data_IF_710765804869
#
_entry.id   IF_710765804869
#
_cell.length_a   1.000
_cell.length_b   1.000
_cell.length_c   1.000
_cell.angle_alpha   90.00
_cell.angle_beta   90.00
_cell.angle_gamma   90.00
#
_symmetry.space_group_name_H-M   'P 1'
#
loop_
_entity.id
_entity.type
_entity.pdbx_description
1 polymer ?
#
# COMPACT_ATOMS: atom_id res chain seq x y z
N UNK A 1 0.73 -25.98 4.63
CA UNK A 1 2.00 -25.13 5.53
C UNK A 1 0.60 -24.04 6.30
N UNK A 2 1.33 -23.93 7.63
CA UNK A 2 0.83 -22.72 8.32
C UNK A 2 1.57 -21.38 8.16
N UNK A 3 1.61 -21.11 7.83
CA UNK A 3 1.91 -19.63 7.22
C UNK A 3 1.68 -18.31 8.25
N UNK A 4 2.25 -17.76 9.13
CA UNK A 4 1.72 -16.61 10.25
C UNK A 4 2.33 -15.39 8.99
N UNK A 5 1.32 -14.18 8.86
CA UNK A 5 1.37 -13.09 8.48
C UNK A 5 1.65 -12.23 9.54
N UNK A 6 3.27 -11.06 9.55
CA UNK A 6 3.39 -10.44 10.94
C UNK A 6 3.38 -8.93 10.16
N UNK A 7 2.41 -8.00 10.15
CA UNK A 7 2.54 -6.73 9.97
C UNK A 7 1.85 -5.68 10.50
N UNK A 8 2.05 -4.48 10.96
CA UNK A 8 1.42 -3.11 11.66
C UNK A 8 -0.21 -3.20 11.76
N UNK A 9 -0.93 -3.63 10.48
CA UNK A 9 -2.14 -3.09 10.66
C UNK A 9 -2.76 -4.47 9.79
N UNK A 10 -4.07 -4.67 10.22
CA UNK A 10 -5.19 -5.49 8.86
C UNK A 10 -6.70 -5.22 9.21
N UNK A 11 -7.21 -6.02 8.89
CA UNK A 11 -8.66 -6.09 8.50
C UNK A 11 -9.42 -5.53 9.52
N UNK A 12 -9.96 -4.83 10.19
CA UNK A 12 -11.05 -4.04 9.33
C UNK A 12 -10.46 -3.29 8.76
N UNK A 13 -9.15 -2.50 8.83
CA UNK A 13 -8.83 -1.18 8.12
C UNK A 13 -8.45 -1.43 6.58
N UNK A 14 -8.77 -0.70 5.81
CA UNK A 14 -8.83 -0.81 4.73
C UNK A 14 -8.09 0.00 3.77
N UNK A 15 -6.47 -0.61 3.49
CA UNK A 15 -4.82 0.02 2.62
C UNK A 15 -5.01 -1.36 1.51
N UNK A 16 -3.89 -0.94 0.75
CA UNK A 16 -3.67 -1.73 -0.14
C UNK A 16 -2.92 -2.97 -0.08
N UNK A 17 -2.00 -2.63 0.66
CA UNK A 17 -1.14 -3.97 1.01
C UNK A 17 -1.98 -4.84 2.38
N UNK A 18 -2.99 -4.48 3.35
CA UNK A 18 -3.65 -5.33 4.27
C UNK A 18 -4.67 -5.83 3.69
N UNK A 19 -5.28 -4.91 2.63
CA UNK A 19 -6.60 -5.85 1.31
C UNK A 19 -5.71 -6.67 0.92
N UNK A 20 -4.69 -6.91 0.14
CA UNK A 20 -4.03 -7.51 -0.72
C UNK A 20 -3.70 -8.52 0.02
N UNK A 21 -3.10 -8.70 1.81
CA UNK A 21 -2.88 -9.85 2.36
C UNK A 21 -4.12 -10.44 3.11
N UNK A 22 -5.38 -9.60 3.29
CA UNK A 22 -6.29 -10.17 3.66
C UNK A 22 -6.83 -11.10 1.97
N UNK A 23 -6.66 -10.79 0.88
CA UNK A 23 -7.16 -11.66 -0.06
C UNK A 23 -6.20 -12.89 -0.54
N UNK A 24 -4.58 -12.58 -0.56
CA UNK A 24 -3.83 -13.85 -0.16
C UNK A 24 -3.75 -14.82 1.13
N UNK A 25 -4.15 -14.22 2.37
CA UNK A 25 -4.90 -15.11 3.29
C UNK A 25 -6.26 -16.01 3.25
N UNK A 26 -6.98 -15.34 2.21
CA UNK A 26 -8.41 -16.50 2.27
C UNK A 26 -8.15 -16.80 0.61
N UNK A 27 -7.16 -16.70 0.08
CA UNK A 27 -6.64 -17.12 -0.97
C UNK A 27 -5.80 -18.83 -0.73
N UNK A 28 -5.34 -18.73 0.82
CA UNK A 28 -3.91 -19.88 0.96
C UNK A 28 -5.24 -21.20 1.78
N UNK A 29 -5.93 -20.43 2.28
CA UNK A 29 -7.17 -21.26 3.30
C UNK A 29 -7.61 -21.43 2.42
N UNK A 30 -8.41 -21.19 1.60
CA UNK A 30 -9.25 -21.90 0.43
C UNK A 30 -8.18 -22.76 -0.14
N UNK A 31 -6.92 -23.18 -0.34
CA UNK A 31 -6.57 -24.10 -1.14
C UNK A 31 -5.74 -25.27 0.07
N UNK A 32 -6.63 -25.11 1.11
CA UNK A 32 -6.07 -26.16 2.62
C UNK A 32 -4.67 -25.50 3.95
N UNK A 33 -4.54 -24.39 3.16
CA UNK A 33 -3.10 -24.01 4.23
C UNK A 33 -4.19 -23.08 5.54
N UNK A 34 -3.45 -22.94 6.55
CA UNK A 34 -3.76 -22.37 7.64
C UNK A 34 -3.09 -21.11 7.86
N UNK A 35 -3.73 -20.18 7.97
CA UNK A 35 -3.05 -18.81 8.22
C UNK A 35 -3.64 -17.71 9.36
N UNK A 36 -2.16 -17.19 10.33
CA UNK A 36 -2.26 -16.73 11.45
C UNK A 36 -2.00 -15.41 11.08
N UNK A 37 -2.83 -14.63 11.35
CA UNK A 37 -2.28 -12.95 11.37
C UNK A 37 -2.05 -12.21 12.65
N UNK A 38 -0.56 -11.67 12.98
CA UNK A 38 -0.40 -11.17 14.20
C UNK A 38 0.01 -9.44 13.83
N UNK A 39 -1.00 -8.90 14.03
CA UNK A 39 -0.81 -7.13 14.06
C UNK A 39 -1.72 -6.74 15.72
N UNK A 40 -1.29 -5.51 15.12
CA UNK A 40 -1.37 -4.43 16.09
C UNK A 40 -3.26 -3.77 15.94
N UNK A 41 -3.51 -3.12 17.12
CA UNK A 41 -5.00 -2.71 17.50
C UNK A 41 -5.04 -1.81 16.65
N UNK A 42 -4.04 -0.93 15.95
CA UNK A 42 -4.00 0.48 15.47
C UNK A 42 -4.92 0.17 13.93
N UNK A 43 -5.52 1.34 13.97
CA UNK A 43 -6.98 1.69 13.13
C UNK A 43 -6.12 2.81 12.27
N UNK A 44 -6.72 3.88 12.72
CA UNK A 44 -5.55 5.37 12.42
C UNK A 44 -4.62 4.94 12.17
N UNK A 45 -3.73 5.50 11.08
CA UNK A 45 -2.09 5.75 11.19
C UNK A 45 -1.27 6.37 12.27
N UNK A 46 -2.00 7.78 12.63
CA UNK A 46 -1.49 8.04 13.86
C UNK A 46 -1.89 7.25 15.38
N UNK A 47 -2.21 6.38 15.24
CA UNK A 47 -2.36 5.37 16.56
C UNK A 47 -1.51 4.25 16.96
N UNK A 48 -0.58 4.26 15.82
CA UNK A 48 0.98 4.18 16.16
C UNK A 48 1.56 4.95 17.01
N UNK A 49 1.79 6.34 16.55
CA UNK A 49 2.38 7.12 17.84
C UNK A 49 2.14 7.96 18.59
N UNK A 50 0.55 7.68 18.87
CA UNK A 50 -0.07 8.79 19.73
C UNK A 50 -1.56 8.21 20.08
N UNK A 51 -1.72 8.11 21.41
CA UNK A 51 -2.81 7.65 22.47
C UNK A 51 -3.99 8.67 21.61
N UNK A 52 -5.36 8.10 21.49
CA UNK A 52 -6.60 8.77 21.36
C UNK A 52 -7.39 8.89 19.80
N UNK A 53 -6.33 8.21 19.43
CA UNK A 53 -6.64 8.09 18.12
C UNK A 53 -7.29 6.14 17.89
N UNK A 54 -8.00 6.04 17.09
CA UNK A 54 -8.97 5.05 16.53
C UNK A 54 -8.26 3.77 16.50
N UNK A 55 -8.64 2.61 17.52
CA UNK A 55 -7.96 1.48 17.68
C UNK A 55 -8.68 0.30 17.63
N UNK A 56 -8.58 -0.83 17.06
CA UNK A 56 -9.67 -2.21 17.45
C UNK A 56 -9.11 -2.65 18.92
N UNK A 57 -10.20 -3.76 19.52
CA UNK A 57 -10.38 -4.45 20.60
C UNK A 57 -9.05 -5.02 20.35
N UNK A 58 -8.28 -5.58 21.11
CA UNK A 58 -7.32 -6.81 21.50
C UNK A 58 -8.06 -8.05 21.77
N UNK A 59 -7.74 -8.54 21.09
CA UNK A 59 -8.40 -9.74 20.70
C UNK A 59 -7.89 -10.92 19.68
N UNK A 60 -8.31 -12.10 19.80
CA UNK A 60 -8.25 -12.85 18.65
C UNK A 60 -9.58 -13.24 17.84
N UNK A 61 -9.52 -13.14 16.71
CA UNK A 61 -10.67 -13.49 16.16
C UNK A 61 -10.62 -14.25 15.00
N UNK A 62 -11.50 -15.03 14.08
CA UNK A 62 -11.35 -15.42 13.01
C UNK A 62 -12.32 -15.13 11.65
N UNK A 63 -11.91 -14.35 10.57
CA UNK A 63 -12.20 -14.16 8.93
C UNK A 63 -12.09 -15.06 8.46
N UNK A 64 -13.07 -15.55 7.69
CA UNK A 64 -12.90 -16.66 6.63
C UNK A 64 -12.16 -17.54 6.96
N UNK A 65 -12.03 -17.87 8.12
CA UNK A 65 -10.90 -19.33 8.11
C UNK A 65 -9.63 -18.97 8.81
N UNK A 66 -9.64 -17.48 8.16
CA UNK A 66 -7.84 -16.71 8.80
C UNK A 66 -8.04 -16.22 10.33
N UNK A 67 -7.47 -16.74 10.82
CA UNK A 67 -7.24 -16.24 12.45
C UNK A 67 -5.98 -15.43 12.72
N UNK A 68 -7.07 -13.98 13.34
CA UNK A 68 -6.26 -13.01 13.54
C UNK A 68 -6.07 -12.31 15.00
N UNK A 69 -5.03 -12.00 15.58
CA UNK A 69 -4.59 -11.70 16.62
C UNK A 69 -4.25 -10.50 16.62
N UNK A 70 -4.68 -9.72 17.45
CA UNK A 70 -4.64 -8.32 17.96
C UNK A 70 -3.55 -8.06 19.09
N UNK A 71 -2.38 -7.27 18.50
CA UNK A 71 -2.03 -6.72 20.45
C UNK A 71 -1.81 -5.43 20.59
N UNK A 72 -1.50 -4.86 21.97
CA UNK A 72 -1.68 -2.92 22.08
C UNK A 72 -0.43 -2.78 21.53
N UNK A 73 -0.28 -1.16 21.45
CA UNK A 73 0.77 -0.51 21.15
C UNK A 73 0.94 0.19 22.68
N UNK A 74 2.14 0.13 22.90
CA UNK A 74 2.64 0.59 24.41
C UNK A 74 3.21 2.51 23.89
N UNK A 75 2.01 3.11 24.10
CA UNK A 75 2.50 4.52 24.40
C UNK A 75 3.62 5.21 25.58
N UNK A 76 4.05 4.12 25.95
CA UNK A 76 5.18 5.12 27.55
C UNK A 76 6.27 5.90 27.09
N UNK A 77 6.29 6.93 27.29
CA UNK A 77 7.43 7.69 26.84
C UNK A 77 8.66 7.48 27.44
N UNK A 78 8.40 7.21 28.37
CA UNK A 78 10.07 6.45 29.01
C UNK A 78 10.97 5.14 28.22
N UNK A 79 9.52 4.36 28.03
CA UNK A 79 10.24 3.28 27.32
C UNK A 79 10.54 3.45 25.52
N UNK A 80 9.87 4.42 24.95
CA UNK A 80 10.26 4.67 23.98
C UNK A 80 11.76 5.75 23.82
N UNK A 81 12.00 6.51 24.70
CA UNK A 81 13.09 6.91 24.81
C UNK A 81 14.47 6.06 24.94
N UNK A 82 13.82 5.28 25.98
CA UNK A 82 15.42 4.61 26.25
C UNK A 82 15.64 3.29 25.09
N UNK A 83 14.82 3.00 24.66
CA UNK A 83 15.21 2.60 22.96
C UNK A 83 15.39 2.77 22.54
N UNK A 84 15.70 4.42 21.90
CA UNK A 84 16.70 5.34 21.39
C UNK A 84 17.91 5.43 21.43
N UNK A 85 18.38 4.87 22.87
CA UNK A 85 19.72 4.57 23.64
C UNK A 85 20.01 3.27 22.94
N UNK A 86 19.43 2.12 22.87
CA UNK A 86 19.62 0.92 22.15
C UNK A 86 19.53 1.19 21.04
N UNK A 87 19.07 2.03 19.96
CA UNK A 87 19.12 2.22 19.05
C UNK A 87 21.00 2.42 18.11
N UNK A 88 21.75 3.10 19.39
CA UNK A 88 23.19 3.46 19.15
C UNK A 88 24.20 1.82 19.29
N UNK A 89 23.35 1.17 19.83
CA UNK A 89 24.25 -0.02 19.44
C UNK A 89 24.80 -0.91 17.89
N UNK A 90 25.62 -1.19 18.02
CA UNK A 90 26.42 -1.57 16.61
C UNK A 90 25.49 -2.65 16.37
N UNK A 91 24.65 -3.85 16.58
CA UNK A 91 24.42 -5.03 16.20
C UNK A 91 23.33 -4.21 15.50
N UNK A 92 22.82 -4.98 14.08
CA UNK A 92 22.20 -4.76 13.50
C UNK A 92 20.03 -5.00 14.17
N UNK A 93 20.33 -6.03 14.56
CA UNK A 93 18.87 -6.42 15.27
C UNK A 93 18.25 -5.42 16.42
N UNK A 94 19.20 -5.06 17.31
CA UNK A 94 19.12 -3.63 18.24
C UNK A 94 18.65 -2.62 17.09
N UNK A 95 18.92 -2.23 16.25
CA UNK A 95 18.42 -0.72 15.73
C UNK A 95 18.05 -0.42 14.73
N UNK A 96 17.34 -2.59 14.17
CA UNK A 96 16.10 -2.61 13.65
C UNK A 96 15.09 -2.94 14.73
N UNK A 97 15.21 -2.74 15.92
CA UNK A 97 13.91 -3.16 16.74
C UNK A 97 13.35 -2.00 17.85
N UNK A 98 14.41 -0.93 17.00
CA UNK A 98 14.38 0.10 17.95
C UNK A 98 14.25 1.73 17.25
N UNK A 99 14.60 1.38 16.16
CA UNK A 99 14.56 2.75 15.01
C UNK A 99 13.08 3.02 14.61
N UNK A 100 12.73 4.18 14.16
CA UNK A 100 11.81 4.98 13.73
C UNK A 100 11.77 4.08 12.05
N UNK A 101 10.10 4.21 12.04
CA UNK A 101 9.18 4.12 13.09
C UNK A 101 9.20 2.92 13.74
N UNK A 102 9.33 2.35 15.04
CA UNK A 102 9.31 1.55 15.57
C UNK A 102 8.36 1.85 17.24
N UNK A 103 7.59 0.74 17.20
CA UNK A 103 6.83 0.85 18.53
C UNK A 103 6.73 -0.20 19.54
N UNK A 104 6.76 -0.13 20.61
CA UNK A 104 6.34 -1.19 21.57
C UNK A 104 4.98 -2.05 21.11
N UNK A 105 5.06 -2.97 20.89
CA UNK A 105 4.25 -4.45 20.64
C UNK A 105 3.92 -5.36 22.26
N UNK A 106 3.53 -4.90 22.80
CA UNK A 106 3.67 -5.72 24.52
C UNK A 106 2.98 -7.53 23.89
N UNK A 107 3.48 -8.27 24.23
CA UNK A 107 2.98 -9.37 23.75
C UNK A 107 3.21 -10.52 22.52
N UNK A 108 3.49 -9.31 21.74
CA UNK A 108 3.43 -9.51 19.67
C UNK A 108 5.04 -10.92 19.50
N UNK A 109 6.03 -10.88 20.44
CA UNK A 109 7.38 -11.32 20.45
C UNK A 109 6.86 -12.88 21.30
N UNK A 110 6.57 -13.05 22.21
CA UNK A 110 5.91 -14.26 22.88
C UNK A 110 5.44 -15.12 22.40
N UNK A 111 3.76 -14.14 21.10
CA UNK A 111 2.72 -14.88 20.37
C UNK A 111 3.15 -15.52 19.44
N UNK A 112 4.39 -14.88 18.58
CA UNK A 112 4.94 -15.46 17.49
C UNK A 112 6.20 -16.24 17.63
N UNK A 113 6.73 -16.61 19.04
CA UNK A 113 7.77 -17.83 19.05
C UNK A 113 6.76 -19.05 19.60
N UNK A 114 5.25 -18.56 20.03
CA UNK A 114 4.69 -19.90 20.76
C UNK A 114 3.92 -20.43 19.35
N UNK A 115 4.20 -19.69 18.20
CA UNK A 115 3.36 -19.82 16.87
C UNK A 115 3.81 -21.41 16.06
N UNK A 116 3.38 -22.42 15.87
CA UNK A 116 3.65 -23.58 15.20
C UNK A 116 3.12 -23.17 13.48
N UNK A 117 3.98 -21.96 13.26
CA UNK A 117 3.80 -21.60 12.04
C UNK A 117 4.98 -22.10 11.05
N UNK A 118 4.57 -22.39 9.95
CA UNK A 118 5.78 -23.55 9.18
C UNK A 118 6.67 -22.27 8.16
N UNK A 119 6.13 -21.28 8.04
CA UNK A 119 6.91 -19.54 7.60
C UNK A 119 6.00 -18.27 7.96
N UNK A 120 6.91 -17.72 8.35
CA UNK A 120 6.58 -15.79 8.73
C UNK A 120 6.86 -15.37 7.79
N UNK A 121 5.90 -14.43 6.92
CA UNK A 121 5.57 -13.69 6.04
C UNK A 121 5.56 -12.08 6.70
N UNK A 122 6.85 -11.14 6.87
CA UNK A 122 6.79 -10.08 7.29
C UNK A 122 6.93 -8.95 6.35
N UNK A 123 6.39 -7.59 6.86
CA UNK A 123 6.00 -6.69 5.82
C UNK A 123 5.22 -5.54 6.62
N UNK A 124 4.43 -4.33 6.19
CA UNK A 124 6.36 -3.65 5.08
C UNK A 124 6.87 -2.65 5.88
N UNK A 125 7.61 -2.50 5.36
CA UNK A 125 8.53 -1.05 5.68
C UNK A 125 7.35 0.35 5.95
N UNK A 126 8.24 0.80 6.64
CA UNK A 126 8.94 1.07 7.71
C UNK A 126 8.93 0.26 8.99
N UNK A 127 7.89 -0.38 8.99
CA UNK A 127 7.34 -0.92 10.40
C UNK A 127 8.34 -2.15 10.95
N UNK A 128 9.71 -1.18 11.31
CA UNK A 128 11.00 -2.41 11.66
C UNK A 128 10.88 -3.18 12.79
N UNK A 129 10.20 -2.20 13.75
CA UNK A 129 10.07 -3.34 15.82
C UNK A 129 8.98 -4.43 14.75
N UNK A 130 7.78 -4.26 13.95
CA UNK A 130 6.78 -5.78 14.17
C UNK A 130 7.94 -6.53 12.80
N UNK A 131 8.45 -5.95 11.96
CA UNK A 131 9.26 -6.73 10.72
C UNK A 131 10.02 -7.82 11.49
N UNK A 132 11.07 -6.83 12.68
CA UNK A 132 12.04 -7.64 13.56
C UNK A 132 12.07 -8.62 14.18
N UNK A 133 10.44 -8.78 14.78
CA UNK A 133 9.64 -9.64 15.87
C UNK A 133 9.67 -10.59 14.72
N UNK A 134 8.97 -10.78 13.83
CA UNK A 134 8.84 -11.69 13.22
C UNK A 134 9.52 -12.37 12.70
N UNK A 135 10.89 -11.51 12.37
CA UNK A 135 12.32 -12.39 11.57
C UNK A 135 12.73 -13.47 12.97
N UNK A 136 12.58 -12.19 14.14
CA UNK A 136 13.57 -13.38 15.27
C UNK A 136 12.63 -13.95 15.61
N UNK A 137 11.62 -14.48 15.71
CA UNK A 137 11.03 -15.27 15.66
C UNK A 137 11.07 -16.64 14.81
N UNK A 138 10.83 -16.26 13.55
CA UNK A 138 11.40 -17.49 12.60
C UNK A 138 12.87 -17.77 12.97
N UNK A 139 13.76 -17.23 13.26
CA UNK A 139 15.00 -17.39 13.30
C UNK A 139 14.93 -18.57 14.97
N UNK A 140 14.68 -18.11 15.62
CA UNK A 140 14.58 -19.28 17.05
C UNK A 140 13.97 -20.25 16.65
N UNK A 141 12.96 -20.69 16.15
CA UNK A 141 12.58 -21.62 15.45
C UNK A 141 13.13 -22.44 14.50
N UNK A 142 14.17 -21.80 13.37
CA UNK A 142 14.25 -22.08 12.41
C UNK A 142 13.45 -22.17 11.09
N UNK A 143 12.50 -22.01 11.30
CA UNK A 143 11.32 -21.33 10.10
C UNK A 143 11.51 -20.45 9.26
N UNK A 144 11.32 -20.73 7.68
CA UNK A 144 12.25 -19.48 6.71
C UNK A 144 11.29 -18.14 6.92
N UNK A 145 11.68 -17.22 6.54
CA UNK A 145 11.37 -15.55 6.92
C UNK A 145 11.38 -15.31 5.67
N UNK A 146 10.37 -14.80 4.69
CA UNK A 146 9.59 -14.11 3.62
C UNK A 146 9.47 -12.39 4.03
N UNK A 147 10.01 -11.33 3.03
CA UNK A 147 9.49 -9.75 3.18
C UNK A 147 8.81 -9.56 2.18
N UNK A 148 7.94 -8.91 2.26
CA UNK A 148 7.42 -8.20 1.10
C UNK A 148 7.79 -6.22 2.26
N UNK A 149 8.58 -5.66 1.10
CA UNK A 149 9.73 -4.80 1.96
C UNK A 149 8.41 -3.22 1.93
N UNK A 150 7.45 -3.49 0.61
CA UNK A 150 6.95 -2.16 -0.50
C UNK A 150 7.34 -0.53 -0.13
N UNK A 151 8.81 -0.93 -0.68
CA UNK A 151 9.81 0.20 -0.60
C UNK A 151 9.26 1.77 -1.27
N UNK A 152 8.95 2.49 -0.56
CA UNK A 152 8.64 3.44 -1.78
C UNK A 152 10.00 4.17 -1.81
N UNK A 153 10.31 4.61 -3.15
CA UNK A 153 11.34 4.56 -4.08
C UNK A 153 11.31 6.57 -3.92
N UNK A 154 9.77 7.14 -4.17
CA UNK A 154 10.00 8.09 -4.53
C UNK A 154 10.18 9.04 -5.56
N UNK A 155 10.45 10.05 -5.87
CA UNK A 155 10.84 11.10 -6.94
C UNK A 155 12.80 10.49 -6.99
N UNK A 156 12.64 10.19 -8.61
CA UNK A 156 14.55 10.37 -9.22
C UNK A 156 15.21 11.72 -8.15
N UNK A 157 15.98 10.85 -7.71
CA UNK A 157 17.15 12.21 -7.51
C UNK A 157 17.08 12.94 -5.67
N UNK A 158 15.64 12.66 -5.79
CA UNK A 158 15.00 13.06 -3.79
C UNK A 158 15.22 11.65 -3.24
N UNK A 159 15.88 11.94 -2.04
CA UNK A 159 15.83 11.43 -1.51
C UNK A 159 14.78 11.37 -0.17
N UNK A 160 14.27 12.55 -0.17
CA UNK A 160 12.88 12.80 0.93
C UNK A 160 12.23 11.88 1.43
N UNK A 161 12.14 10.27 0.62
CA UNK A 161 11.03 9.42 0.26
C UNK A 161 11.77 8.31 1.03
N UNK A 162 13.11 7.72 0.05
CA UNK A 162 13.59 6.74 0.33
C UNK A 162 14.36 6.51 1.53
N UNK A 163 15.07 7.57 2.12
CA UNK A 163 15.71 7.44 3.35
C UNK A 163 15.03 6.95 4.57
N UNK A 164 13.57 7.11 4.30
CA UNK A 164 12.54 6.33 5.11
C UNK A 164 12.89 4.57 5.25
N UNK A 165 12.67 4.51 3.82
CA UNK A 165 12.83 2.83 3.67
C UNK A 165 13.65 1.57 3.22
N UNK A 166 14.67 2.82 3.45
CA UNK A 166 15.99 1.60 2.69
C UNK A 166 17.02 1.88 3.60
N UNK A 167 17.51 2.09 4.64
CA UNK A 167 17.99 2.01 5.89
C UNK A 167 18.94 1.29 5.84
N UNK A 168 20.26 1.25 6.33
CA UNK A 168 21.06 0.13 6.15
C UNK A 168 20.89 -0.88 7.48
N UNK A 169 19.85 -0.21 8.49
CA UNK A 169 19.53 -1.54 8.97
C UNK A 169 18.59 -2.40 8.61
N UNK A 170 17.51 -1.73 8.02
CA UNK A 170 16.41 -2.19 7.00
C UNK A 170 16.87 -3.28 6.09
N UNK A 171 18.12 -2.58 5.45
CA UNK A 171 18.64 -3.45 4.37
C UNK A 171 19.46 -4.81 5.15
N UNK A 172 19.68 -5.22 5.93
CA UNK A 172 20.21 -5.82 6.83
C UNK A 172 19.20 -6.50 7.38
N UNK A 173 18.30 -6.26 7.84
CA UNK A 173 17.04 -6.99 8.14
C UNK A 173 16.44 -7.87 6.89
N UNK A 174 16.12 -7.18 5.57
CA UNK A 174 16.15 -8.18 4.49
C UNK A 174 16.69 -8.94 4.21
N UNK A 175 18.41 -8.62 4.06
CA UNK A 175 19.07 -9.75 3.97
C UNK A 175 19.22 -11.48 5.16
N UNK A 176 19.20 -10.97 5.84
CA UNK A 176 18.43 -12.18 7.03
C UNK A 176 17.00 -12.75 6.76
N UNK A 177 16.09 -12.50 5.68
CA UNK A 177 15.03 -13.23 4.86
C UNK A 177 15.53 -14.39 3.96
N UNK A 178 14.64 -15.61 4.13
CA UNK A 178 14.92 -16.11 3.22
C UNK A 178 14.42 -16.09 1.62
N UNK A 179 14.29 -15.17 1.35
CA UNK A 179 13.18 -14.49 0.04
C UNK A 179 12.65 -13.22 0.58
N UNK A 180 12.92 -12.55 -0.92
CA UNK A 180 11.98 -10.85 -0.64
C UNK A 180 11.82 -10.67 -1.36
N UNK A 181 10.44 -10.21 -1.83
CA UNK A 181 9.19 -9.93 -2.55
C UNK A 181 8.81 -8.48 -3.34
N UNK A 182 9.23 -8.59 -4.45
CA UNK A 182 9.49 -7.27 -4.94
C UNK A 182 8.40 -6.90 -5.61
N UNK A 183 7.81 -5.68 -5.22
CA UNK A 183 6.42 -5.10 -6.14
C UNK A 183 6.58 -4.92 -7.55
N UNK A 184 8.14 -4.60 -7.97
CA UNK A 184 8.74 -4.08 -8.92
C UNK A 184 9.73 -4.66 -9.63
N UNK A 185 9.92 -4.37 -10.87
CA UNK A 185 11.71 -4.39 -11.08
C UNK A 185 12.34 -3.29 -10.72
N UNK A 186 12.09 -2.08 -10.66
CA UNK A 186 12.50 -1.13 -10.06
C UNK A 186 13.02 -1.16 -8.35
N UNK A 187 11.95 -1.95 -7.97
CA UNK A 187 12.21 -2.10 -6.83
C UNK A 187 13.32 -3.32 -6.32
N UNK A 188 13.20 -4.27 -6.94
CA UNK A 188 13.96 -5.56 -7.19
C UNK A 188 15.63 -5.07 -7.35
N UNK A 189 15.82 -3.64 -8.05
CA UNK A 189 17.07 -3.50 -8.51
C UNK A 189 17.47 -2.45 -7.60
N UNK A 190 16.80 -1.40 -6.93
CA UNK A 190 17.18 -1.07 -6.04
C UNK A 190 18.05 -1.36 -4.78
N UNK A 191 16.86 -2.85 -4.48
CA UNK A 191 17.67 -3.68 -3.39
C UNK A 191 18.46 -4.23 -3.67
N UNK A 192 18.64 -5.08 -5.21
CA UNK A 192 20.30 -5.60 -5.40
C UNK A 192 21.03 -4.53 -5.52
N UNK A 193 20.99 -3.35 -5.58
CA UNK A 193 22.11 -2.54 -5.50
C UNK A 193 22.75 -2.49 -4.54
N UNK A 194 21.73 -2.22 -3.26
CA UNK A 194 22.06 -2.37 -1.95
C UNK A 194 22.52 -3.31 -1.25
N UNK A 195 23.00 -4.19 -2.19
CA UNK A 195 23.87 -5.67 -1.65
C UNK A 195 22.60 -6.67 -1.43
N UNK A 196 21.66 -6.75 -1.60
CA UNK A 196 20.39 -8.02 -1.79
C UNK A 196 20.63 -8.99 -2.85
N UNK A 197 21.37 -10.23 -2.42
CA UNK A 197 21.63 -11.41 -2.97
C UNK A 197 20.54 -11.74 -4.11
N UNK A 198 20.46 -11.63 -5.58
CA UNK A 198 19.59 -11.50 -6.63
C UNK A 198 18.81 -13.22 -6.82
N UNK A 199 19.03 -14.13 -5.87
CA UNK A 199 18.32 -15.19 -5.60
C UNK A 199 17.55 -14.94 -4.78
N UNK A 200 17.55 -14.31 -3.67
CA UNK A 200 17.00 -13.87 -3.03
C UNK A 200 15.49 -13.14 -3.20
N UNK A 201 15.84 -12.30 -4.19
CA UNK A 201 14.62 -11.22 -4.57
C UNK A 201 13.76 -12.10 -5.88
N UNK A 202 12.38 -11.83 -5.45
CA UNK A 202 11.38 -12.25 -6.81
C UNK A 202 10.31 -11.14 -6.22
N UNK A 203 10.28 -11.33 -8.17
CA UNK A 203 9.22 -10.20 -8.56
C UNK A 203 8.21 -10.96 -8.31
N UNK A 204 7.00 -10.28 -7.28
CA UNK A 204 5.58 -10.92 -7.15
C UNK A 204 4.81 -9.84 -6.66
N UNK A 205 4.40 -8.73 -7.73
CA UNK A 205 3.54 -7.80 -7.51
C UNK A 205 1.86 -8.31 -6.83
N UNK A 206 1.54 -7.89 -5.79
CA UNK A 206 -0.03 -7.78 -5.68
C UNK A 206 -0.58 -7.88 -7.11
N UNK A 207 -1.55 -8.57 -7.52
CA UNK A 207 -2.99 -8.28 -7.98
C UNK A 207 -4.33 -7.93 -8.10
N UNK A 208 -4.75 -7.46 -8.48
CA UNK A 208 -6.05 -6.77 -8.31
C UNK A 208 -7.51 -7.69 -8.29
N UNK A 209 -8.23 -8.05 -7.39
CA UNK A 209 -9.41 -8.45 -7.11
C UNK A 209 -10.52 -7.91 -8.44
N UNK A 210 -10.50 -8.61 -9.64
CA UNK A 210 -11.32 -8.51 -10.55
C UNK A 210 -12.53 -7.94 -10.04
N UNK A 211 -13.59 -8.71 -9.37
CA UNK A 211 -14.85 -8.74 -8.91
C UNK A 211 -14.96 -7.96 -8.49
N UNK A 212 -14.26 -7.05 -7.45
CA UNK A 212 -14.46 -6.20 -6.68
C UNK A 212 -13.89 -4.98 -7.22
N UNK A 213 -13.39 -5.04 -8.61
CA UNK A 213 -12.80 -3.45 -9.40
C UNK A 213 -13.51 -3.07 -10.39
N UNK A 214 -14.06 -4.25 -11.10
CA UNK A 214 -15.04 -3.86 -11.94
C UNK A 214 -16.04 -4.12 -12.25
N UNK A 215 -16.99 -3.85 -13.53
CA UNK A 215 -17.90 -3.66 -13.45
C UNK A 215 -19.31 -2.94 -12.68
N UNK A 216 -19.14 -1.92 -12.04
CA UNK A 216 -19.40 -0.94 -11.72
C UNK A 216 -20.37 -0.05 -11.95
N UNK A 217 -21.45 0.81 -11.59
CA UNK A 217 -22.33 1.11 -12.07
C UNK A 217 -22.16 2.93 -12.20
N UNK A 218 -21.86 3.18 -14.07
CA UNK A 218 -21.06 4.53 -14.12
C UNK A 218 -21.97 5.59 -14.26
N UNK A 219 -23.12 5.33 -13.91
CA UNK A 219 -24.20 6.34 -13.42
C UNK A 219 -24.08 6.34 -11.86
N UNK A 220 -23.26 5.96 -10.96
CA UNK A 220 -23.47 6.08 -9.76
C UNK A 220 -23.37 7.27 -9.00
N UNK A 221 -22.16 7.83 -9.40
CA UNK A 221 -22.18 8.78 -9.03
C UNK A 221 -23.18 10.36 -9.13
N UNK A 222 -23.81 10.17 -10.56
CA UNK A 222 -25.18 10.96 -10.76
C UNK A 222 -26.01 10.83 -9.61
N UNK A 223 -26.49 9.47 -9.85
CA UNK A 223 -27.89 9.00 -9.09
C UNK A 223 -27.68 9.33 -7.55
N UNK A 224 -26.51 9.00 -6.77
CA UNK A 224 -26.16 9.25 -5.26
C UNK A 224 -25.71 10.61 -4.67
N UNK A 225 -24.75 11.37 -6.05
CA UNK A 225 -24.05 12.54 -5.49
C UNK A 225 -24.49 13.39 -6.54
N UNK A 226 -25.44 13.71 -7.49
CA UNK A 226 -25.93 14.70 -8.58
C UNK A 226 -24.58 14.93 -9.03
N UNK A 227 -23.20 14.55 -9.34
CA UNK A 227 -22.48 15.04 -10.15
C UNK A 227 -22.80 15.04 -11.81
N UNK A 228 -22.73 16.59 -12.67
CA UNK A 228 -23.24 16.45 -13.58
C UNK A 228 -22.15 17.23 -14.72
N UNK A 229 -20.70 15.89 -14.19
CA UNK A 229 -19.96 16.46 -15.60
C UNK A 229 -18.75 15.41 -15.07
N UNK A 230 -17.79 15.78 -16.25
CA UNK A 230 -16.11 15.26 -16.32
C UNK A 230 -15.80 14.51 -14.46
N UNK A 231 -15.51 13.52 -14.48
CA UNK A 231 -14.85 13.03 -13.00
C UNK A 231 -13.62 12.86 -13.20
N UNK A 232 -12.94 13.68 -12.67
CA UNK A 232 -11.45 13.60 -12.24
C UNK A 232 -11.59 12.67 -10.50
N UNK A 233 -11.32 11.53 -10.53
CA UNK A 233 -11.31 10.56 -9.31
C UNK A 233 -10.03 10.68 -9.03
N UNK A 234 -9.81 10.29 -7.50
CA UNK A 234 -8.95 10.35 -6.32
C UNK A 234 -9.27 9.25 -5.63
N UNK A 235 -8.50 7.74 -5.38
CA UNK A 235 -9.32 6.81 -4.23
C UNK A 235 -7.99 6.50 -3.66
N UNK A 236 -8.51 6.69 -2.08
CA UNK A 236 -7.44 5.68 -1.13
C UNK A 236 -7.48 6.84 -0.26
N UNK A 237 -6.24 7.13 0.76
CA UNK A 237 -5.46 7.78 1.48
C UNK A 237 -5.44 9.48 1.23
N UNK A 238 -6.35 10.63 1.50
CA UNK A 238 -5.98 11.65 1.35
C UNK A 238 -4.85 12.35 2.15
N UNK A 239 -3.88 12.60 1.87
CA UNK A 239 -2.31 13.06 2.60
C UNK A 239 -2.22 13.77 1.37
N UNK A 240 -0.96 14.82 2.08
CA UNK A 240 0.16 15.54 1.37
C UNK A 240 1.17 13.97 0.62
N UNK A 241 1.87 13.75 1.17
CA UNK A 241 2.52 12.83 0.34
C UNK A 241 1.55 11.55 -0.59
N UNK A 242 0.50 11.59 -0.42
CA UNK A 242 -0.49 11.18 -1.63
C UNK A 242 -1.09 12.49 -2.65
N UNK A 243 -0.26 13.62 -2.34
CA UNK A 243 -0.79 14.37 -3.44
C UNK A 243 -2.21 15.10 -3.45
N UNK A 244 -2.77 15.03 -2.69
CA UNK A 244 -4.19 15.16 -2.30
C UNK A 244 -4.63 16.72 -2.63
N UNK A 245 -3.42 17.24 -1.87
CA UNK A 245 -3.61 18.81 -1.61
C UNK A 245 -3.28 19.43 -3.29
N UNK A 246 -2.04 19.04 -3.94
CA UNK A 246 -1.79 19.53 -5.16
C UNK A 246 -2.82 19.19 -6.32
N UNK A 247 -3.28 18.51 -5.66
CA UNK A 247 -4.67 17.58 -6.63
C UNK A 247 -5.50 18.49 -6.81
N UNK A 248 -6.10 18.92 -5.34
CA UNK A 248 -7.62 20.18 -5.01
C UNK A 248 -7.00 21.57 -5.93
N UNK A 249 -5.50 21.91 -5.52
CA UNK A 249 -4.74 23.23 -6.63
C UNK A 249 -5.14 22.83 -7.71
N UNK A 250 -4.80 22.04 -8.17
CA UNK A 250 -4.86 21.78 -9.69
C UNK A 250 -6.07 21.82 -10.30
N UNK A 251 -7.31 21.36 -9.51
CA UNK A 251 -8.61 21.49 -9.69
C UNK A 251 -8.93 22.83 -9.88
N UNK A 252 -8.65 24.00 -8.54
CA UNK A 252 -8.63 24.93 -8.44
C UNK A 252 -8.34 26.02 -9.95
N UNK A 253 -6.98 25.34 -10.50
CA UNK A 253 -6.96 26.36 -11.79
C UNK A 253 -7.71 26.08 -12.86
N UNK A 254 -7.78 24.82 -12.93
CA UNK A 254 -8.96 24.49 -13.87
C UNK A 254 -10.42 25.18 -13.98
N UNK A 255 -10.72 24.79 -12.70
CA UNK A 255 -12.16 25.61 -12.34
C UNK A 255 -12.16 27.17 -12.56
N UNK A 256 -11.11 28.01 -12.55
CA UNK A 256 -11.21 29.60 -13.00
C UNK A 256 -10.66 29.35 -14.30
N UNK A 257 -10.28 28.62 -15.08
CA UNK A 257 -10.43 28.55 -16.69
C UNK A 257 -11.52 27.87 -16.85
N UNK A 258 -12.68 27.95 -16.00
CA UNK A 258 -14.01 27.69 -16.97
C UNK A 258 -14.76 26.18 -16.93
N UNK A 259 -13.74 25.31 -16.52
CA UNK A 259 -13.89 23.58 -16.16
C UNK A 259 -14.99 23.16 -15.57
N UNK A 260 -16.03 22.15 -16.15
CA UNK A 260 -17.18 21.74 -15.54
C UNK A 260 -17.00 20.39 -14.67
N UNK A 261 -15.58 20.13 -14.87
CA UNK A 261 -15.12 18.93 -14.14
C UNK A 261 -15.17 18.93 -12.71
N UNK A 262 -15.45 17.66 -12.27
CA UNK A 262 -15.68 17.52 -11.00
C UNK A 262 -14.66 16.81 -10.28
N UNK A 263 -13.92 16.94 -9.19
CA UNK A 263 -13.15 16.26 -8.23
C UNK A 263 -13.59 15.43 -7.38
N UNK A 264 -13.59 14.36 -7.75
CA UNK A 264 -13.81 13.45 -6.23
C UNK A 264 -12.88 12.76 -5.00
N UNK A 265 -12.73 12.80 -4.46
CA UNK A 265 -11.96 12.28 -3.69
C UNK A 265 -12.92 11.27 -2.38
N UNK A 266 -12.48 9.95 -2.67
CA UNK A 266 -12.96 9.05 -1.79
C UNK A 266 -12.08 8.33 -0.97
N UNK A 267 -12.32 7.97 0.15
CA UNK A 267 -11.30 7.09 1.50
C UNK A 267 -10.97 7.91 2.83
N UNK A 268 -9.97 7.38 3.11
CA UNK A 268 -9.74 7.83 4.82
C UNK A 268 -8.95 9.13 4.55
N UNK A 269 -8.52 9.83 5.40
CA UNK A 269 -8.04 11.14 5.19
C UNK A 269 -6.88 10.77 6.54
N UNK A 270 -5.55 12.13 6.53
CA UNK A 270 -5.07 12.12 7.92
C UNK A 270 -5.74 14.23 8.36
N UNK A 271 -5.70 13.89 9.61
CA UNK A 271 -5.73 15.09 10.42
C UNK A 271 -4.94 16.53 9.37
N UNK A 272 -4.29 16.44 9.04
CA UNK A 272 -3.49 17.63 8.14
C UNK A 272 -4.03 17.50 6.81
N UNK A 273 -4.71 17.00 6.22
CA UNK A 273 -5.63 17.05 5.00
C UNK A 273 -6.60 17.43 5.43
N UNK A 274 -7.32 16.76 6.50
CA UNK A 274 -8.83 17.78 6.88
C UNK A 274 -8.80 18.82 7.38
N UNK A 275 -7.17 19.92 8.00
CA UNK A 275 -7.05 21.09 8.82
C UNK A 275 -7.25 21.76 6.88
N UNK A 276 -6.37 21.10 5.84
CA UNK A 276 -5.96 21.96 4.91
C UNK A 276 -7.95 21.76 4.17
N UNK A 277 -8.44 20.81 3.92
CA UNK A 277 -9.68 21.12 3.13
C UNK A 277 -10.86 21.78 3.83
N UNK A 278 -11.16 21.39 5.01
CA UNK A 278 -11.44 22.72 5.83
C UNK A 278 -11.24 24.10 5.60
N UNK A 279 -10.37 24.96 5.13
CA UNK A 279 -9.97 26.08 4.49
C UNK A 279 -9.84 26.11 3.09
N UNK A 280 -9.27 25.18 2.28
CA UNK A 280 -8.86 25.40 0.80
C UNK A 280 -10.59 24.67 0.27
N UNK A 281 -11.58 24.34 0.32
CA UNK A 281 -12.43 23.50 0.27
C UNK A 281 -13.51 24.35 -0.30
N UNK A 282 -13.48 25.57 0.88
CA UNK A 282 -14.62 26.84 0.49
C UNK A 282 -15.13 27.19 -0.92
N UNK A 283 -13.74 27.27 -1.33
CA UNK A 283 -14.12 27.94 -2.36
C UNK A 283 -13.86 26.66 -3.87
N UNK A 284 -14.04 25.81 -3.65
CA UNK A 284 -14.49 24.81 -4.16
C UNK A 284 -15.55 24.22 -5.20
N UNK A 285 -16.37 24.60 -6.01
CA UNK A 285 -17.41 24.40 -6.81
C UNK A 285 -17.87 23.09 -6.90
N UNK A 286 -17.14 22.07 -7.00
CA UNK A 286 -17.24 20.78 -7.67
C UNK A 286 -16.06 20.01 -7.35
N UNK A 287 -15.91 20.39 -5.69
CA UNK A 287 -15.21 19.46 -4.84
C UNK A 287 -16.34 18.33 -4.07
N UNK A 288 -15.99 17.01 -4.58
CA UNK A 288 -17.05 16.05 -3.78
C UNK A 288 -15.89 15.31 -3.12
N UNK A 289 -15.61 15.81 -1.26
CA UNK A 289 -14.53 15.02 -0.55
C UNK A 289 -15.50 14.01 0.25
N UNK A 290 -15.34 12.71 0.29
CA UNK A 290 -15.52 11.60 1.07
C UNK A 290 -15.14 10.77 1.64
N UNK A 291 -15.96 10.39 2.65
CA UNK A 291 -15.25 9.54 3.64
C UNK A 291 -14.56 7.45 3.37
N UNK A 292 -14.19 7.37 4.01
CA UNK A 292 -14.48 5.51 3.49
C UNK A 292 -15.28 5.44 3.05
N UNK A 293 -15.49 4.43 2.10
CA UNK A 293 -16.64 3.81 1.58
C UNK A 293 -16.23 2.13 1.69
N UNK A 294 -17.79 1.44 1.05
CA UNK A 294 -17.57 -0.22 1.17
C UNK A 294 -17.10 -0.56 0.20
N UNK A 295 -16.69 -1.39 0.08
CA UNK A 295 -15.61 -2.35 -1.09
C UNK A 295 -16.33 -2.48 -2.13
N UNK A 296 -17.47 -2.53 -1.86
CA UNK A 296 -18.34 -2.96 -3.06
C UNK A 296 -18.83 -1.66 -3.77
N UNK A 297 -18.82 -0.45 -3.11
CA UNK A 297 -18.67 0.74 -3.82
C UNK A 297 -17.71 1.41 -4.62
N UNK A 298 -16.18 1.02 -4.24
CA UNK A 298 -14.95 0.75 -5.19
C UNK A 298 -15.01 0.94 -6.87
N UNK A 299 -15.51 -0.25 -7.47
CA UNK A 299 -16.05 -0.61 -8.76
C UNK A 299 -17.01 0.52 -9.65
N UNK A 300 -17.81 0.95 -8.65
CA UNK A 300 -18.94 1.93 -8.83
C UNK A 300 -18.40 3.22 -9.21
N UNK A 301 -17.29 3.74 -7.96
CA UNK A 301 -16.27 5.38 -8.76
C UNK A 301 -15.64 4.94 -9.31
N UNK A 302 -14.96 3.71 -9.49
CA UNK A 302 -14.05 3.53 -11.10
C UNK A 302 -15.02 3.80 -12.10
N UNK A 303 -16.23 2.70 -12.39
CA UNK A 303 -16.96 3.57 -13.62
C UNK A 303 -17.39 4.30 -13.97
N UNK A 304 -17.63 5.30 -12.83
CA UNK A 304 -17.74 6.55 -12.90
C UNK A 304 -16.92 7.63 -13.09
N UNK A 305 -15.63 7.52 -13.05
CA UNK A 305 -14.43 8.29 -13.60
C UNK A 305 -14.60 8.84 -15.01
N UNK A 306 -13.76 9.86 -15.29
CA UNK A 306 -13.56 9.71 -16.33
C UNK A 306 -12.02 9.74 -16.75
N UNK A 307 -11.39 10.09 -15.74
CA UNK A 307 -9.66 10.01 -15.52
C UNK A 307 -9.17 9.91 -13.88
N UNK A 308 -8.52 9.28 -13.77
CA UNK A 308 -7.86 8.44 -12.30
C UNK A 308 -6.80 9.40 -11.91
N UNK A 309 -6.98 10.28 -11.56
CA UNK A 309 -5.80 10.69 -10.61
C UNK A 309 -5.03 9.99 -9.35
N UNK A 310 -3.79 10.00 -9.26
CA UNK A 310 -3.11 9.62 -8.23
C UNK A 310 -1.80 10.03 -8.19
N UNK A 311 -1.46 11.78 -7.99
CA UNK A 311 -0.45 12.16 -7.88
C UNK A 311 0.33 12.02 -6.90
N UNK A 312 0.70 10.60 -6.27
CA UNK A 312 1.40 10.17 -5.34
C UNK A 312 2.74 10.18 -5.08
N UNK A 313 3.74 10.96 -4.46
CA UNK A 313 4.93 10.55 -4.25
C UNK A 313 5.56 8.99 -3.18
N UNK A 314 4.56 8.63 -2.67
CA UNK A 314 4.36 7.22 -2.01
C UNK A 314 3.70 6.03 -2.88
N UNK A 315 4.59 5.75 -3.35
CA UNK A 315 3.57 3.99 -4.06
C UNK A 315 4.95 2.87 -4.23
N UNK A 316 4.56 1.76 -3.82
CA UNK A 316 5.26 0.53 -4.01
C UNK A 316 4.88 -0.35 -5.43
N UNK A 317 3.53 -0.08 -5.68
CA UNK A 317 3.30 -0.44 -6.91
C UNK A 317 1.60 0.17 -7.74
N UNK A 318 1.12 0.93 -6.63
CA UNK A 318 -0.12 1.38 -6.83
C UNK A 318 -1.11 1.13 -7.63
N UNK A 319 -1.74 0.13 -6.82
CA UNK A 319 -2.94 -0.74 -7.07
C UNK A 319 -4.30 0.23 -7.85
N UNK A 320 -4.17 1.21 -6.94
CA UNK A 320 -5.52 1.90 -7.93
C UNK A 320 -5.01 2.39 -9.13
N UNK A 321 -4.47 2.57 -9.59
CA UNK A 321 -3.87 2.82 -11.19
C UNK A 321 -3.97 1.48 -12.00
N UNK A 322 -4.02 0.47 -11.66
CA UNK A 322 -4.19 -1.10 -11.89
C UNK A 322 -5.56 -1.12 -12.11
N UNK A 323 -6.09 -0.57 -10.94
CA UNK A 323 -7.77 -1.01 -10.87
C UNK A 323 -8.60 -0.13 -11.48
N UNK A 324 -7.79 1.11 -12.25
CA UNK A 324 -8.86 1.76 -12.66
C UNK A 324 -8.33 1.72 -14.49
N UNK A 325 -7.27 1.01 -14.55
CA UNK A 325 -7.10 0.43 -16.01
C UNK A 325 -7.75 -0.94 -16.75
N UNK A 326 -8.04 -1.41 -15.47
CA UNK A 326 -9.36 -2.37 -15.12
C UNK A 326 -10.19 -2.25 -15.72
N UNK A 327 -10.83 -1.09 -15.38
CA UNK A 327 -12.36 -0.56 -15.80
C UNK A 327 -11.71 0.38 -17.36
N UNK A 328 -10.88 0.20 -17.78
CA UNK A 328 -10.48 1.33 -18.91
C UNK A 328 -10.33 2.90 -18.86
N UNK A 329 -9.82 2.94 -17.91
CA UNK A 329 -9.63 4.57 -17.39
C UNK A 329 -8.41 4.84 -17.35
N UNK A 330 -8.23 6.02 -18.04
CA UNK A 330 -6.89 6.80 -18.46
C UNK A 330 -6.41 7.19 -16.81
N UNK A 331 -5.07 7.14 -16.61
CA UNK A 331 -4.52 7.38 -15.11
C UNK A 331 -3.25 8.94 -14.94
N UNK A 332 -3.64 9.04 -14.43
CA UNK A 332 -2.59 10.88 -14.21
C UNK A 332 -1.88 10.24 -12.85
N UNK A 333 -0.60 10.72 -12.89
CA UNK A 333 0.38 10.02 -11.74
C UNK A 333 1.41 10.95 -11.56
N UNK A 334 1.80 10.86 -9.63
CA UNK A 334 3.12 11.63 -10.53
C UNK A 334 4.02 10.56 -10.62
N UNK A 335 5.29 11.26 -11.23
CA UNK A 335 6.81 10.92 -11.52
C UNK A 335 7.51 10.61 -10.92
N UNK A 336 7.51 9.36 -9.78
CA UNK A 336 7.89 8.48 -9.39
C UNK A 336 8.85 7.47 -10.06
N UNK A 337 9.96 6.85 -9.28
CA UNK A 337 10.39 5.68 -10.06
C UNK A 337 8.80 4.14 -10.41
N UNK A 338 8.03 3.95 -9.57
CA UNK A 338 6.76 3.38 -9.66
C UNK A 338 5.82 3.69 -10.60
N UNK A 339 5.87 4.74 -10.42
CA UNK A 339 4.76 5.21 -11.63
C UNK A 339 5.36 5.50 -13.04
N UNK A 340 6.63 5.50 -13.46
CA UNK A 340 7.43 5.56 -14.07
C UNK A 340 6.89 4.06 -15.22
N UNK A 341 7.27 2.91 -14.36
CA UNK A 341 7.83 1.60 -14.92
C UNK A 341 6.52 1.66 -15.14
N UNK A 342 5.18 1.42 -14.42
CA UNK A 342 4.00 1.38 -14.80
C UNK A 342 3.30 2.23 -15.71
N UNK A 343 3.63 3.66 -15.72
CA UNK A 343 2.75 4.11 -16.80
C UNK A 343 3.57 3.74 -18.19
N UNK A 344 5.07 4.51 -18.07
CA UNK A 344 5.81 4.18 -19.58
C UNK A 344 5.35 2.99 -20.26
N UNK A 345 5.48 1.79 -19.58
CA UNK A 345 5.68 0.61 -19.69
C UNK A 345 3.97 0.36 -20.73
N UNK A 346 3.20 0.92 -19.91
CA UNK A 346 1.63 0.69 -20.86
C UNK A 346 1.12 1.62 -21.27
N UNK A 347 1.59 3.07 -21.58
CA UNK A 347 1.05 3.94 -22.45
C UNK A 347 -0.41 4.27 -21.76
N UNK A 348 -0.74 3.59 -20.29
CA UNK A 348 -1.94 3.69 -19.82
C UNK A 348 -2.29 5.01 -18.74
N UNK A 349 -1.42 6.35 -19.55
CA UNK A 349 -1.89 7.56 -18.55
C UNK A 349 -0.74 8.80 -19.33
N UNK A 350 -0.56 9.45 -18.15
CA UNK A 350 0.26 10.70 -18.00
C UNK A 350 0.53 10.31 -16.61
N UNK A 351 2.11 11.10 -16.42
CA UNK A 351 2.95 11.48 -15.67
C UNK A 351 3.33 13.20 -15.43
N UNK A 352 3.29 13.40 -13.85
CA UNK A 352 3.61 14.81 -13.88
C UNK A 352 4.38 15.19 -12.36
N UNK A 353 5.28 15.67 -12.36
CA UNK A 353 6.07 16.07 -11.31
C UNK A 353 5.32 16.19 -9.98
N UNK A 354 6.13 15.85 -8.90
CA UNK A 354 4.93 15.62 -7.15
C UNK A 354 5.17 17.29 -7.14
N UNK A 355 3.86 17.68 -6.57
CA UNK A 355 3.42 19.09 -6.08
C UNK A 355 3.55 19.91 -7.11
N UNK A 356 3.45 20.21 -7.92
CA UNK A 356 3.52 21.20 -9.37
C UNK A 356 1.91 20.78 -9.78
N UNK A 357 1.12 21.95 -9.26
CA UNK A 357 -0.51 21.96 -9.34
C UNK A 357 -0.54 22.34 -11.50
N UNK A 358 0.24 23.41 -11.57
CA UNK A 358 -0.06 23.74 -13.06
C UNK A 358 0.38 22.34 -13.70
N UNK A 359 1.41 22.02 -13.57
CA UNK A 359 1.58 20.72 -14.81
C UNK A 359 0.63 19.73 -14.26
N UNK A 360 0.29 19.26 -13.24
CA UNK A 360 -0.90 18.60 -12.71
C UNK A 360 -2.40 19.27 -13.69
N UNK A 361 -3.03 20.12 -13.78
CA UNK A 361 -3.80 20.69 -14.31
C UNK A 361 -3.82 20.57 -15.64
N UNK A 362 -2.52 20.68 -16.60
CA UNK A 362 -2.34 20.95 -17.69
C UNK A 362 -2.59 19.41 -18.32
N UNK A 363 -2.23 18.43 -17.07
CA UNK A 363 -2.51 16.74 -17.79
C UNK A 363 -3.81 16.70 -17.65
N UNK A 364 -4.23 16.85 -16.51
CA UNK A 364 -5.83 16.78 -16.30
C UNK A 364 -6.97 17.59 -17.67
N UNK A 365 -6.21 19.12 -18.12
CA UNK A 365 -6.80 19.13 -18.74
C UNK A 365 -6.66 18.35 -19.73
N UNK A 366 -5.73 18.49 -20.58
CA UNK A 366 -5.88 17.16 -22.04
C UNK A 366 -6.12 16.21 -21.78
N UNK A 367 -6.30 15.11 -20.61
CA UNK A 367 -7.18 14.14 -20.84
C UNK A 367 -8.24 14.45 -20.76
N UNK A 368 -9.10 15.34 -20.30
CA UNK A 368 -10.53 15.74 -19.96
C UNK A 368 -10.67 15.93 -21.89
N UNK A 369 -9.74 17.27 -22.72
CA UNK A 369 -10.29 17.64 -23.94
C UNK A 369 -9.93 16.72 -25.01
N UNK A 370 -9.01 15.62 -24.89
CA UNK A 370 -8.59 14.61 -25.70
C UNK A 370 -9.55 12.98 -25.73
N UNK A 371 -10.17 12.83 -26.25
CA UNK A 371 -11.52 11.63 -26.25
C UNK A 371 -10.25 10.41 -27.00
N UNK A 372 -9.79 10.74 -27.51
CA UNK A 372 -9.08 10.01 -28.63
C UNK A 372 -8.04 9.05 -27.17
N UNK A 373 -7.13 10.16 -27.00
CA UNK A 373 -6.37 9.99 -25.65
C UNK A 373 -6.27 9.24 -24.86
N UNK A 374 -7.86 9.77 -24.03
CA UNK A 374 -8.25 8.66 -23.07
C UNK A 374 -8.67 7.45 -23.88
N UNK A 375 -9.29 7.15 -24.88
CA UNK A 375 -9.13 6.23 -24.83
C UNK A 375 -8.32 5.04 -25.24
N UNK A 376 -7.38 5.16 -25.87
CA UNK A 376 -6.31 4.80 -26.33
C UNK A 376 -5.53 4.45 -24.85
N UNK A 377 -5.51 5.42 -23.97
CA UNK A 377 -4.97 4.86 -22.85
C UNK A 377 -5.56 4.08 -21.62
N UNK A 378 -6.98 4.23 -21.92
CA UNK A 378 -7.75 3.29 -21.00
C UNK A 378 -7.85 2.06 -22.21
N UNK A 379 -7.41 1.44 -22.70
CA UNK A 379 -7.30 0.36 -23.72
C UNK A 379 -5.82 0.13 -23.52
N UNK A 380 -4.59 0.69 -23.65
CA UNK A 380 -3.16 0.27 -23.56
C UNK A 380 -2.95 -0.25 -22.17
N UNK A 381 -4.02 0.69 -20.66
CA UNK A 381 -3.65 0.00 -19.42
C UNK A 381 -4.19 -0.97 -19.40
N UNK A 382 -5.72 -1.27 -19.62
CA UNK A 382 -6.27 -2.17 -19.71
C UNK A 382 -5.34 -3.18 -19.78
N UNK A 383 -4.75 -3.75 -21.13
CA UNK A 383 -3.67 -5.16 -21.49
C UNK A 383 -2.70 -5.39 -20.19
N UNK A 384 -2.35 -3.82 -19.67
CA UNK A 384 -1.32 -3.86 -18.39
C UNK A 384 -2.02 -4.99 -17.06
N UNK A 385 -3.39 -4.22 -16.78
CA UNK A 385 -4.37 -4.78 -15.40
C UNK A 385 -4.34 -6.14 -15.78
N UNK A 386 -4.78 -6.76 -17.37
CA UNK A 386 -4.96 -7.93 -17.59
C UNK A 386 -3.78 -8.60 -16.86
N UNK A 387 -2.25 -8.46 -16.77
CA UNK A 387 -0.60 -8.71 -16.12
C UNK A 387 -0.89 -8.85 -14.81
N UNK A 388 -1.79 -8.29 -13.87
CA UNK A 388 -2.17 -8.10 -12.51
C UNK A 388 -3.28 -9.01 -11.83
N UNK A 389 -3.52 -10.13 -12.54
CA UNK A 389 -4.65 -10.90 -11.84
C UNK A 389 -4.21 -11.44 -10.33
N UNK A 390 -5.62 -11.18 -9.74
CA UNK A 390 -5.41 -11.36 -8.27
C UNK A 390 -5.11 -13.10 -8.51
N UNK A 391 -5.73 -13.85 -8.48
CA UNK A 391 -5.46 -15.37 -8.63
C UNK A 391 -4.14 -15.98 -8.98
N UNK A 392 -3.87 -15.38 -10.01
CA UNK A 392 -2.05 -15.70 -10.73
C UNK A 392 -1.58 -14.83 -9.67
N UNK A 393 -1.16 -14.47 -9.09
CA UNK A 393 -0.71 -13.18 -8.23
C UNK A 393 -0.29 -13.98 -6.75
N UNK A 394 -1.68 -14.54 -6.37
CA UNK A 394 -1.68 -15.46 -5.50
C UNK A 394 -0.86 -16.73 -5.34
N UNK A 395 -1.16 -17.62 -6.40
CA UNK A 395 -0.52 -18.49 -6.74
C UNK A 395 1.01 -18.78 -6.76
N UNK A 396 1.26 -17.83 -7.65
CA UNK A 396 2.82 -17.69 -7.60
C UNK A 396 3.37 -17.41 -6.30
N UNK A 397 2.83 -16.48 -5.18
CA UNK A 397 3.13 -16.23 -3.95
C UNK A 397 3.56 -17.73 -2.84
N UNK A 398 1.88 -18.11 -3.05
CA UNK A 398 2.06 -19.67 -2.26
C UNK A 398 3.03 -20.62 -2.63
N UNK A 399 3.92 -20.80 -4.12
CA UNK A 399 4.37 -21.08 -4.88
C UNK A 399 5.60 -20.96 -4.25
N UNK A 400 6.35 -19.62 -4.06
CA UNK A 400 7.41 -19.28 -3.67
C UNK A 400 7.60 -19.20 -2.20
N UNK A 401 6.40 -19.72 -0.89
CA UNK A 401 6.30 -20.08 0.08
C UNK A 401 6.63 -21.44 0.04
N UNK A 402 6.24 -22.28 -0.84
CA UNK A 402 6.28 -23.92 -1.03
C UNK A 402 7.89 -24.27 -0.96
N UNK A 403 8.29 -23.61 -1.92
CA UNK A 403 9.95 -23.38 -2.10
C UNK A 403 10.67 -23.14 -1.37
N UNK A 404 10.33 -22.26 -0.46
CA UNK A 404 11.34 -21.75 1.24
C UNK A 404 11.31 -22.78 1.77
N UNK A 405 9.79 -23.26 1.99
CA UNK A 405 9.71 -24.31 3.36
C UNK A 405 10.14 -25.63 2.66
N UNK A 406 10.44 -26.05 1.26
CA UNK A 406 10.52 -27.54 1.09
C UNK A 406 11.95 -27.76 1.29
N UNK A 407 12.93 -27.30 1.59
CA UNK A 407 14.58 -27.50 2.07
C UNK A 407 14.30 -28.36 3.59
N UNK A 408 13.44 -27.47 4.28
CA UNK A 408 13.55 -28.03 6.39
C UNK A 408 12.60 -28.94 6.04
N UNK A 409 11.65 -29.53 5.36
CA UNK A 409 10.61 -31.16 4.83
C UNK A 409 12.22 -31.92 4.85
N UNK A 410 12.71 -31.87 3.84
CA UNK A 410 13.71 -33.14 3.58
C UNK A 410 15.15 -32.92 4.46
N UNK A 411 15.16 -32.05 5.92
CA UNK A 411 16.03 -32.64 6.67
C UNK A 411 15.39 -32.59 7.76
N UNK A 412 14.03 -33.14 7.61
CA UNK A 412 13.73 -33.54 9.37
C UNK A 412 12.86 -34.84 9.08
#
# INVERSE_FOLDING_TARGET
MHVALVLPRFFPYRGGYENSLLTLARYLVAHGHRVTVFTTVADDLEAFWLPGFKTFPEEQISIDGVVVRRFPIDYNALRRRSTRLLGLAPHWRWKAQYWRPSFPVPGLMEALRASDADLFHIGPLPYNGVMYAGLHAGELRGAPVVATPCSHLGEPGNNAVVQHYLQPHQIALLQHCAKVFCMTQTERDRLQELGLSPERLAITPFGIDWQSAVWGDPEFLWQKYKVDGPVVLHLGMKAFEKGSETLVEAMKVLWARGSNAWLVMAGPSLSTFDNYIATAGKDCPRLLNLPPFADTEKRDFLASATVVAQPSRVESLGLVLIEAWANCKPVIAADIAVSRELVASSNGGLTTPFGNADLLAAAIEKMLGDPELRQRAGDDGFHMALRHDGAAAWYRIAGEFEQVIAPRKASL
#
